data_IF_656101520366
#
_entry.id   IF_656101520366
#
_cell.length_a   1.000
_cell.length_b   1.000
_cell.length_c   1.000
_cell.angle_alpha   90.00
_cell.angle_beta   90.00
_cell.angle_gamma   90.00
#
_symmetry.space_group_name_H-M   'P 1'
#
loop_
_entity.id
_entity.type
_entity.pdbx_description
1 polymer ?
#
# COMPACT_ATOMS: atom_id res chain seq x y z
N UNK A 1 5.86 13.34 -19.05
CA UNK A 1 6.08 13.89 -17.90
C UNK A 1 5.29 12.52 -16.98
N UNK A 2 5.84 12.08 -15.70
CA UNK A 2 5.41 10.87 -14.62
C UNK A 2 3.84 11.73 -14.03
N UNK A 3 2.87 11.32 -13.36
CA UNK A 3 1.98 11.89 -12.51
C UNK A 3 1.97 11.58 -11.43
N UNK A 4 1.90 12.07 -9.91
CA UNK A 4 2.22 11.47 -8.74
C UNK A 4 1.77 10.44 -8.51
N UNK A 5 0.55 10.31 -8.90
CA UNK A 5 -0.36 8.48 -8.64
C UNK A 5 0.86 7.48 -9.69
N UNK A 6 1.10 7.83 -10.77
CA UNK A 6 1.78 6.87 -11.45
C UNK A 6 3.02 6.71 -10.86
N UNK A 7 3.61 7.56 -10.10
CA UNK A 7 4.96 7.36 -9.20
C UNK A 7 4.68 6.51 -7.78
N UNK A 8 3.60 6.38 -7.34
CA UNK A 8 2.80 6.09 -6.22
C UNK A 8 2.63 4.26 -6.64
N UNK A 9 2.18 3.72 -7.65
CA UNK A 9 1.92 2.40 -8.52
C UNK A 9 3.12 2.20 -8.67
N UNK A 10 4.47 2.81 -9.69
CA UNK A 10 5.50 2.45 -9.67
C UNK A 10 6.70 1.55 -8.49
N UNK A 11 6.30 2.94 -7.08
CA UNK A 11 7.02 2.38 -6.12
C UNK A 11 6.29 0.85 -5.58
N UNK A 12 4.84 1.16 -5.03
CA UNK A 12 3.80 -0.18 -4.67
C UNK A 12 4.45 -1.41 -5.41
N UNK A 13 4.92 -1.47 -7.17
CA UNK A 13 5.31 -2.61 -8.07
C UNK A 13 6.56 -2.95 -7.40
N UNK A 14 7.34 -2.24 -7.09
CA UNK A 14 9.09 -2.51 -7.31
C UNK A 14 9.18 -2.42 -5.69
N UNK A 15 8.89 -2.06 -4.88
CA UNK A 15 9.24 -1.89 -3.41
C UNK A 15 8.09 -3.22 -2.33
N UNK A 16 6.85 -3.21 -2.85
CA UNK A 16 5.59 -3.76 -2.07
C UNK A 16 5.82 -5.32 -3.03
N UNK A 17 5.87 -5.00 -4.43
CA UNK A 17 5.77 -6.11 -5.21
C UNK A 17 4.33 -6.32 -5.52
N UNK A 18 3.05 -5.14 -5.31
CA UNK A 18 1.87 -5.24 -5.66
C UNK A 18 2.01 -5.35 -7.21
N UNK A 19 1.21 -6.18 -7.78
CA UNK A 19 0.69 -5.57 -9.16
C UNK A 19 -0.38 -5.14 -9.27
N UNK A 20 -0.97 -5.09 -10.70
CA UNK A 20 -1.89 -3.49 -10.85
C UNK A 20 -3.28 -4.12 -10.88
N UNK A 21 -3.43 -5.73 -10.93
CA UNK A 21 -4.85 -5.82 -10.31
C UNK A 21 -4.82 -6.08 -8.43
N UNK A 22 -3.89 -5.70 -7.55
CA UNK A 22 -3.94 -6.03 -6.24
C UNK A 22 -4.64 -4.72 -6.10
N UNK A 23 -3.70 -3.87 -6.69
CA UNK A 23 -3.79 -2.22 -6.75
C UNK A 23 -5.72 -1.85 -7.27
N UNK A 24 -5.53 -2.45 -8.19
CA UNK A 24 -7.01 -2.90 -8.71
C UNK A 24 -8.14 -3.21 -7.69
N UNK A 25 -8.04 -4.27 -6.88
CA UNK A 25 -8.96 -4.54 -5.44
C UNK A 25 -9.04 -3.87 -5.18
N UNK A 26 -7.76 -2.90 -4.03
CA UNK A 26 -7.58 -2.08 -3.21
C UNK A 26 -8.66 -1.07 -3.35
N UNK A 27 -8.62 -0.38 -4.86
CA UNK A 27 -9.27 0.84 -4.81
C UNK A 27 -10.63 0.64 -5.17
N UNK A 28 -10.65 -0.68 -5.74
CA UNK A 28 -12.50 -1.08 -6.29
C UNK A 28 -12.64 -0.39 -7.69
N UNK A 29 -11.84 -0.33 -8.29
CA UNK A 29 -11.33 -0.41 -9.63
C UNK A 29 -11.22 -1.35 -11.16
N UNK A 30 -11.53 -0.98 -12.22
CA UNK A 30 -10.87 -1.83 -13.24
C UNK A 30 -8.94 -2.24 -13.38
N UNK A 31 -8.42 -2.94 -13.84
CA UNK A 31 -7.09 -2.84 -13.80
C UNK A 31 -7.23 -1.79 -15.45
N UNK A 32 -7.65 -1.63 -15.83
CA UNK A 32 -7.99 -0.77 -17.13
C UNK A 32 -7.90 0.70 -16.35
N UNK A 33 -8.33 0.70 -15.39
CA UNK A 33 -8.82 2.30 -14.55
C UNK A 33 -7.12 2.39 -14.41
N UNK A 34 -6.32 1.74 -13.73
CA UNK A 34 -5.05 1.99 -13.04
C UNK A 34 -3.67 1.75 -14.37
N UNK A 35 -4.21 1.27 -15.34
CA UNK A 35 -3.48 1.22 -16.06
C UNK A 35 -3.51 2.88 -16.63
N UNK A 36 -4.69 3.34 -16.68
CA UNK A 36 -4.70 4.83 -17.32
C UNK A 36 -4.56 6.14 -16.34
N UNK A 37 -4.16 5.70 -15.11
CA UNK A 37 -3.57 5.97 -13.70
C UNK A 37 -2.35 6.40 -14.06
N UNK A 38 -1.56 5.18 -14.16
CA UNK A 38 -0.44 5.09 -14.73
C UNK A 38 0.66 5.56 -15.56
N UNK A 39 -0.69 6.20 -16.48
CA UNK A 39 -0.29 6.77 -18.04
C UNK A 39 -0.38 8.25 -18.10
N UNK A 40 -1.19 8.51 -16.65
CA UNK A 40 -1.64 10.21 -16.85
C UNK A 40 -2.69 10.27 -17.29
N UNK A 41 -3.56 9.40 -17.89
CA UNK A 41 -4.58 9.61 -18.99
C UNK A 41 -6.00 9.74 -18.46
N UNK A 42 -5.87 9.11 -16.87
CA UNK A 42 -7.30 9.93 -16.55
C UNK A 42 -6.14 9.52 -14.27
N UNK A 43 -7.04 10.60 -14.01
CA UNK A 43 -6.53 10.44 -12.25
C UNK A 43 -7.36 10.14 -11.23
N UNK A 44 -7.25 8.92 -10.41
CA UNK A 44 -8.18 8.76 -9.66
C UNK A 44 -8.67 10.04 -8.45
N UNK A 45 -10.06 9.84 -8.23
CA UNK A 45 -10.48 10.78 -6.95
C UNK A 45 -9.57 10.44 -5.79
N UNK A 46 -10.11 11.60 -5.49
CA UNK A 46 -9.52 12.13 -3.58
C UNK A 46 -9.27 11.44 -2.66
N UNK A 47 -10.10 10.57 -2.41
CA UNK A 47 -9.97 9.39 -1.72
C UNK A 47 -9.18 8.31 -1.79
N UNK A 48 -9.42 8.06 -3.27
CA UNK A 48 -8.50 6.93 -3.76
C UNK A 48 -6.81 7.62 -3.71
N UNK A 49 -6.91 8.74 -3.81
CA UNK A 49 -4.91 9.44 -3.90
C UNK A 49 -4.56 9.14 -2.78
N UNK A 50 -5.07 9.50 -1.51
CA UNK A 50 -4.96 9.22 -0.12
C UNK A 50 -4.62 7.79 -0.13
N UNK A 51 -5.54 7.03 -0.07
CA UNK A 51 -5.31 5.24 0.15
C UNK A 51 -4.32 5.04 -0.43
N UNK A 52 -3.84 5.54 -1.81
CA UNK A 52 -2.81 4.96 -2.40
C UNK A 52 -1.12 5.75 -1.94
N UNK A 53 -1.47 6.84 -1.59
CA UNK A 53 -0.32 7.27 -0.52
C UNK A 53 0.25 6.65 0.54
N UNK A 54 -1.05 6.47 1.25
CA UNK A 54 -0.74 5.93 2.69
C UNK A 54 -0.39 4.34 2.18
N UNK A 55 -0.74 3.70 1.34
CA UNK A 55 -0.23 1.95 1.08
C UNK A 55 1.24 2.53 0.60
N UNK A 56 1.65 3.44 -0.33
CA UNK A 56 3.04 3.84 -0.64
C UNK A 56 3.62 4.00 0.59
N UNK A 57 3.41 4.68 1.43
CA UNK A 57 4.48 5.12 2.37
C UNK A 57 4.27 3.84 3.27
N UNK A 58 3.53 2.90 3.72
CA UNK A 58 3.57 2.08 4.44
C UNK A 58 4.24 0.88 3.72
N UNK A 59 4.62 0.55 2.78
CA UNK A 59 5.23 -0.29 1.62
C UNK A 59 6.63 0.47 1.77
N UNK A 60 7.11 1.38 1.69
CA UNK A 60 8.56 2.12 2.05
C UNK A 60 8.70 1.92 2.97
N UNK A 61 8.05 2.19 4.30
CA UNK A 61 8.62 1.68 5.53
C UNK A 61 9.03 0.28 5.77
N UNK A 62 8.49 -0.35 5.34
CA UNK A 62 8.69 -1.98 5.44
C UNK A 62 9.50 -2.23 4.54
N UNK A 63 10.01 -1.66 3.51
CA UNK A 63 10.88 -2.02 2.47
C UNK A 63 12.23 -2.10 3.12
N UNK A 64 12.37 -1.41 4.44
CA UNK A 64 13.51 -0.89 4.70
C UNK A 64 14.15 -2.36 5.83
N UNK A 65 13.15 -3.09 5.87
CA UNK A 65 13.12 -4.77 6.50
C UNK A 65 12.68 -6.35 5.86
N UNK A 66 12.08 -5.53 4.97
CA UNK A 66 11.39 -7.11 4.22
C UNK A 66 11.60 -6.45 2.52
N UNK A 67 11.80 -8.22 2.10
CA UNK A 67 11.45 -8.03 0.07
C UNK A 67 10.52 -7.72 -0.17
N UNK A 68 9.99 -7.69 -1.24
CA UNK A 68 8.64 -7.49 -2.07
C UNK A 68 7.81 -8.35 -1.85
N UNK A 69 8.42 -9.65 -1.54
CA UNK A 69 7.14 -10.65 -1.29
C UNK A 69 6.56 -11.15 0.09
N UNK A 70 8.00 -10.37 0.53
CA UNK A 70 7.80 -10.74 3.01
C UNK A 70 6.55 -9.67 2.87
N UNK A 71 6.75 -8.31 2.10
CA UNK A 71 6.13 -7.16 2.04
C UNK A 71 4.18 -7.21 1.87
N UNK A 72 4.12 -7.96 0.17
CA UNK A 72 3.08 -8.55 -0.02
C UNK A 72 2.42 -9.40 0.97
N UNK A 73 3.16 -10.40 1.59
CA UNK A 73 2.87 -11.73 2.38
C UNK A 73 1.91 -10.33 3.57
N UNK A 74 3.04 -9.94 4.69
CA UNK A 74 2.75 -9.04 5.48
C UNK A 74 1.56 -8.20 5.24
N UNK A 75 0.79 -7.47 4.06
CA UNK A 75 0.14 -6.69 3.59
C UNK A 75 -1.24 -7.56 3.71
N UNK A 76 -1.57 -8.87 3.49
CA UNK A 76 -2.71 -9.36 3.12
C UNK A 76 -2.94 -10.75 4.31
N UNK A 77 -1.34 -10.81 5.23
CA UNK A 77 -1.74 -11.68 6.29
C UNK A 77 -3.10 -11.18 7.54
N UNK A 78 -3.84 -12.06 8.46
CA UNK A 78 -4.24 -11.86 9.14
C UNK A 78 -3.24 -11.35 10.62
N UNK A 79 -3.56 -10.08 11.53
CA UNK A 79 -2.66 -9.25 12.13
C UNK A 79 -3.07 -9.29 13.63
N UNK A 80 -2.66 -10.03 14.76
CA UNK A 80 -3.25 -10.18 15.67
C UNK A 80 -3.39 -8.82 16.51
N UNK A 81 -2.74 -7.18 16.12
CA UNK A 81 -2.91 -6.19 16.52
C UNK A 81 -3.97 -5.48 16.10
N UNK A 82 -4.29 -6.23 14.82
CA UNK A 82 -5.76 -5.56 14.17
C UNK A 82 -6.87 -6.09 14.02
N UNK A 83 -6.96 -6.94 15.90
CA UNK A 83 -7.83 -7.63 15.96
C UNK A 83 -8.28 -9.30 14.52
N UNK A 84 -7.03 -9.61 14.12
CA UNK A 84 -7.18 -10.95 13.29
C UNK A 84 -7.81 -10.11 11.85
N UNK A 85 -8.02 -9.14 11.56
CA UNK A 85 -7.96 -7.82 10.43
C UNK A 85 -6.58 -7.86 9.88
N UNK A 86 -6.93 -7.52 8.38
CA UNK A 86 -5.67 -7.70 7.41
C UNK A 86 -4.93 -5.86 6.92
N UNK A 87 -3.91 -5.98 7.04
CA UNK A 87 -2.93 -4.27 7.12
C UNK A 87 -3.71 -3.57 5.75
N UNK A 88 -3.72 -4.64 4.85
CA UNK A 88 -4.37 -3.79 3.23
C UNK A 88 -6.09 -3.53 3.18
N UNK A 89 -6.87 -4.39 4.35
CA UNK A 89 -7.85 -3.90 4.46
C UNK A 89 -8.12 -2.94 5.31
N UNK A 90 -7.46 -2.32 6.71
CA UNK A 90 -7.07 -1.14 7.38
C UNK A 90 -6.92 -0.12 6.36
N UNK A 91 -5.98 0.07 5.65
CA UNK A 91 -5.66 1.04 4.95
C UNK A 91 -6.23 1.46 3.97
N UNK A 92 -7.53 0.19 3.06
CA UNK A 92 -8.27 0.92 1.79
C UNK A 92 -9.60 1.66 2.31
N UNK A 93 -9.70 1.44 3.92
CA UNK A 93 -10.69 1.78 4.72
C UNK A 93 -10.54 3.16 5.37
N UNK A 94 -9.33 3.71 5.44
CA UNK A 94 -8.31 4.84 5.60
C UNK A 94 -7.65 4.91 7.11
N UNK A 95 -8.23 3.36 7.68
CA UNK A 95 -7.80 3.34 9.57
C UNK A 95 -5.89 2.86 8.94
N UNK A 96 -5.03 3.58 8.07
CA UNK A 96 -3.53 3.49 7.94
C UNK A 96 -3.02 3.78 9.43
N UNK A 97 -3.16 4.57 10.37
CA UNK A 97 -2.42 4.95 11.53
C UNK A 97 -2.43 3.34 12.31
N UNK A 98 -3.80 2.66 12.22
CA UNK A 98 -3.15 1.39 13.08
C UNK A 98 -2.55 0.40 12.46
N UNK A 99 -1.78 0.74 11.35
CA UNK A 99 -0.96 0.04 10.80
C UNK A 99 0.68 0.82 10.94
N UNK A 100 0.19 2.13 10.59
CA UNK A 100 1.72 2.69 11.00
C UNK A 100 2.22 2.50 12.58
N UNK A 101 1.03 2.59 13.55
CA UNK A 101 2.05 2.18 15.16
C UNK A 101 1.99 0.60 15.19
N UNK A 102 1.59 -0.41 14.43
CA UNK A 102 2.49 -1.74 14.62
C UNK A 102 3.98 -1.55 14.13
N UNK A 103 3.87 -0.89 13.02
CA UNK A 103 5.21 -0.46 12.11
C UNK A 103 6.34 0.04 13.36
N UNK A 104 5.59 1.36 13.47
CA UNK A 104 6.77 1.87 14.86
C UNK A 104 7.01 1.02 16.16
N UNK A 105 6.55 0.10 16.16
CA UNK A 105 6.40 -1.09 17.34
C UNK A 105 7.44 -2.14 16.87
N UNK A 106 7.25 -2.40 15.55
CA UNK A 106 8.24 -3.34 15.20
C UNK A 106 9.75 -2.62 15.21
N UNK A 107 9.88 -1.56 15.09
CA UNK A 107 11.22 -0.66 14.46
C UNK A 107 11.39 -0.31 15.82
N UNK A 108 10.71 -0.06 17.03
CA UNK A 108 11.25 0.18 18.31
C UNK A 108 12.27 -1.23 18.84
N UNK A 109 11.32 -2.62 18.60
CA UNK A 109 11.86 -3.59 18.56
C UNK A 109 13.31 -3.96 18.02
N UNK A 110 13.26 -3.50 16.75
CA UNK A 110 14.28 -3.31 16.18
C UNK A 110 15.83 -2.99 16.84
N UNK A 111 15.71 -1.74 17.20
CA UNK A 111 16.53 -1.06 17.33
C UNK A 111 17.23 -1.25 19.13
N UNK A 112 16.30 -2.70 20.06
CA UNK A 112 16.78 -2.90 20.87
C UNK A 112 17.73 -3.31 21.56
#
# INVERSE_FOLDING_TARGET
MGTVVGGYLKDLRRVGGLRGVDVANIANVSQATVSRWSTGRSTPHSRTQLILSDLRYVVIRLGDYYKPEEILAWLFARHPQLDGGRPIEAISQGRSEEVLDIIDRLEAGVFL
#
